data_IF_132256452303
#
_entry.id   IF_132256452303
#
_cell.length_a   1.000
_cell.length_b   1.000
_cell.length_c   1.000
_cell.angle_alpha   90.00
_cell.angle_beta   90.00
_cell.angle_gamma   90.00
#
_symmetry.space_group_name_H-M   'P 1'
#
loop_
_entity.id
_entity.type
_entity.pdbx_description
1 polymer ?
#
# COMPACT_ATOMS: atom_id res chain seq x y z
N UNK A 1 4.93 -12.86 -1.56
CA UNK A 1 4.94 -12.60 -2.72
C UNK A 1 5.12 -10.61 -2.35
N UNK A 2 5.60 -10.14 -3.01
CA UNK A 2 5.91 -8.47 -3.63
C UNK A 2 4.42 -7.94 -3.96
N UNK A 3 3.75 -7.28 -3.55
CA UNK A 3 2.97 -6.35 -4.19
C UNK A 3 2.64 -4.74 -3.24
N UNK A 4 2.96 -4.17 -4.41
CA UNK A 4 2.47 -2.60 -4.75
C UNK A 4 1.30 -2.38 -4.71
N UNK A 5 0.63 -1.57 -4.11
CA UNK A 5 -1.10 -0.92 -4.28
C UNK A 5 -1.23 0.60 -4.37
N UNK A 6 -1.24 1.13 -5.33
CA UNK A 6 -0.96 2.47 -5.66
C UNK A 6 -2.47 2.77 -6.15
N UNK A 7 -2.81 3.35 -4.47
CA UNK A 7 -4.38 4.08 -4.11
C UNK A 7 -4.86 3.81 -2.96
N UNK A 8 -5.31 4.06 -2.32
CA UNK A 8 -5.77 3.94 -0.60
C UNK A 8 -7.31 4.46 -0.97
N UNK A 9 -7.96 4.22 -2.25
CA UNK A 9 -9.22 4.34 -2.51
C UNK A 9 -10.15 2.86 -2.02
N UNK A 10 -11.61 2.91 -2.36
CA UNK A 10 -12.49 1.76 -1.96
C UNK A 10 -11.91 0.98 -2.13
N UNK A 11 -11.53 0.45 -4.07
CA UNK A 11 -10.64 -0.73 -4.37
C UNK A 11 -9.59 -1.02 -4.23
N UNK A 12 -8.87 -0.10 -3.97
CA UNK A 12 -7.24 -0.34 -3.39
C UNK A 12 -7.15 -1.13 -1.87
N UNK A 13 -7.89 -0.28 -0.93
CA UNK A 13 -8.30 -1.24 -0.04
C UNK A 13 -9.21 -2.30 -0.01
N UNK A 14 -9.83 -2.35 -0.51
CA UNK A 14 -10.29 -3.91 -0.77
C UNK A 14 -9.75 -5.20 -1.23
N UNK A 15 -8.79 -4.58 -2.29
CA UNK A 15 -7.91 -5.76 -2.61
C UNK A 15 -6.63 -5.49 -1.44
N UNK A 16 -6.36 -4.15 -0.77
CA UNK A 16 -5.20 -4.80 0.32
C UNK A 16 -5.45 -5.49 1.20
N UNK A 17 -7.10 -5.66 1.84
CA UNK A 17 -7.53 -6.57 2.33
C UNK A 17 -7.64 -7.97 2.41
N UNK A 18 -7.92 -8.19 1.32
CA UNK A 18 -8.15 -9.62 1.15
C UNK A 18 -6.92 -9.99 0.60
N UNK A 19 -5.97 -9.74 0.11
CA UNK A 19 -4.09 -10.13 -0.32
C UNK A 19 -3.35 -10.04 1.21
N UNK A 20 -3.62 -9.20 1.82
CA UNK A 20 -3.18 -9.48 3.20
C UNK A 20 -2.85 -10.44 4.18
N UNK A 21 -4.40 -11.22 3.79
CA UNK A 21 -4.60 -13.00 4.21
C UNK A 21 -3.93 -13.75 4.06
N UNK A 22 -3.35 -13.46 2.91
CA UNK A 22 -2.65 -14.75 2.13
C UNK A 22 -0.77 -14.56 2.21
N UNK A 23 -0.45 -14.47 3.73
CA UNK A 23 0.95 -14.34 3.80
C UNK A 23 1.44 -13.80 2.48
N UNK A 24 1.23 -12.30 1.94
CA UNK A 24 1.93 -11.42 0.87
C UNK A 24 2.63 -10.06 1.39
N UNK A 25 3.24 -9.84 1.48
CA UNK A 25 4.43 -8.46 1.59
C UNK A 25 3.24 -7.51 0.87
N UNK A 26 2.59 -6.29 1.48
CA UNK A 26 1.88 -5.30 0.58
C UNK A 26 2.40 -3.65 1.07
N UNK A 27 2.54 -3.03 0.08
CA UNK A 27 3.13 -1.93 0.29
C UNK A 27 1.85 -1.27 -0.19
N UNK A 28 0.79 -0.49 0.42
CA UNK A 28 0.09 0.73 -0.56
C UNK A 28 0.76 1.95 -0.17
N UNK A 29 0.34 2.62 -1.43
CA UNK A 29 0.50 4.55 -1.60
C UNK A 29 -0.11 4.74 -1.88
N UNK A 30 -0.78 6.03 -1.04
CA UNK A 30 -1.60 7.20 -1.24
C UNK A 30 -1.21 8.78 -0.98
N UNK A 31 -1.74 9.77 -1.12
CA UNK A 31 -1.78 11.30 -0.80
C UNK A 31 -2.37 11.22 0.09
N UNK A 32 -3.42 10.43 0.76
CA UNK A 32 -4.03 10.65 1.75
C UNK A 32 -3.81 10.24 2.98
N UNK A 33 -2.87 10.44 3.89
CA UNK A 33 -2.46 9.61 5.17
C UNK A 33 -3.18 9.30 6.45
N UNK A 34 -4.50 9.53 6.19
CA UNK A 34 -5.75 9.16 7.16
C UNK A 34 -6.16 8.37 6.80
N UNK A 35 -6.59 7.81 5.27
CA UNK A 35 -6.30 6.84 4.68
C UNK A 35 -5.39 5.50 5.12
N UNK A 36 -4.39 6.10 5.14
CA UNK A 36 -3.26 4.98 4.62
C UNK A 36 -3.05 4.53 6.27
N UNK A 37 -3.19 5.27 7.36
CA UNK A 37 -3.06 5.13 9.05
C UNK A 37 -4.22 3.98 9.48
N UNK A 38 -5.86 4.50 8.56
CA UNK A 38 -6.66 3.45 9.02
C UNK A 38 -5.95 1.97 8.44
N UNK A 39 -5.96 1.89 7.23
CA UNK A 39 -5.08 0.30 6.78
C UNK A 39 -4.62 0.01 7.40
N UNK A 40 -3.34 0.77 7.90
CA UNK A 40 -2.39 -0.16 8.72
C UNK A 40 -2.83 -0.17 9.98
N UNK A 41 -3.24 0.53 10.81
CA UNK A 41 -4.03 0.14 12.18
C UNK A 41 -4.69 -1.35 11.69
N UNK A 42 -5.69 -1.80 10.75
CA UNK A 42 -6.32 -2.91 10.45
C UNK A 42 -5.62 -4.20 9.49
N UNK A 43 -4.88 -4.00 9.04
CA UNK A 43 -3.90 -4.34 8.26
C UNK A 43 -2.41 -4.67 8.46
N UNK A 44 -2.05 -6.24 8.47
CA UNK A 44 -0.20 -6.03 8.46
C UNK A 44 -0.07 -6.10 7.03
N UNK A 45 -0.02 -4.56 6.50
CA UNK A 45 1.00 -4.09 5.63
C UNK A 45 1.59 -2.77 5.88
N UNK A 46 2.36 -2.66 4.79
CA UNK A 46 3.15 -1.02 4.58
C UNK A 46 2.43 -0.27 4.54
N UNK A 47 2.44 1.11 4.49
CA UNK A 47 1.76 2.57 3.82
C UNK A 47 2.99 3.33 3.30
N UNK A 48 3.10 3.96 2.19
CA UNK A 48 3.85 5.33 2.13
C UNK A 48 2.98 5.96 1.12
N UNK A 49 3.04 7.29 2.26
CA UNK A 49 2.57 8.70 1.92
C UNK A 49 3.12 9.70 0.91
N UNK A 50 2.55 9.60 -0.41
CA UNK A 50 3.60 9.73 -1.44
C UNK A 50 2.53 10.05 -3.13
N UNK A 51 3.05 10.61 -4.04
CA UNK A 51 2.75 10.76 -5.20
C UNK A 51 3.15 9.11 -5.98
N UNK A 52 2.08 8.55 -6.21
CA UNK A 52 2.20 6.87 -6.44
C UNK A 52 3.05 6.91 -8.49
N UNK A 53 3.49 7.82 -9.06
CA UNK A 53 4.19 8.61 -9.92
C UNK A 53 5.47 8.84 -10.03
N UNK A 54 6.48 9.07 -8.81
CA UNK A 54 7.32 9.59 -8.46
C UNK A 54 7.95 8.47 -7.98
N UNK A 55 8.81 8.31 -9.09
CA UNK A 55 10.44 7.29 -8.94
C UNK A 55 11.08 6.71 -7.67
N UNK A 56 11.14 8.18 -6.41
CA UNK A 56 11.55 7.77 -5.29
C UNK A 56 10.57 7.05 -4.44
N UNK A 57 9.39 7.26 -4.70
CA UNK A 57 7.98 7.03 -3.99
C UNK A 57 7.62 5.38 -4.71
N UNK A 58 8.08 5.41 -5.53
CA UNK A 58 7.96 3.92 -6.20
C UNK A 58 9.29 3.33 -5.90
N UNK A 59 10.22 3.28 -5.39
CA UNK A 59 11.52 2.88 -4.91
C UNK A 59 11.67 2.45 -3.67
N UNK A 60 11.26 3.34 -2.67
CA UNK A 60 10.58 3.32 -1.39
C UNK A 60 9.56 2.05 -1.42
N UNK A 61 8.35 1.95 -1.85
CA UNK A 61 7.55 0.71 -2.36
C UNK A 61 8.22 -0.79 -2.14
N UNK A 62 9.24 -0.37 -2.53
CA UNK A 62 9.61 -2.11 -2.81
C UNK A 62 9.67 -2.31 -3.98
N UNK A 63 9.47 -1.72 -5.19
CA UNK A 63 9.62 -2.44 -6.84
C UNK A 63 10.38 -2.92 -7.54
N UNK A 64 12.17 -2.67 -6.05
CA UNK A 64 12.69 -3.98 -6.90
C UNK A 64 13.07 -5.01 -5.95
N UNK A 65 11.90 -5.21 -5.35
CA UNK A 65 11.84 -6.76 -4.51
C UNK A 65 11.07 -7.53 -5.21
#
# INVERSE_FOLDING_TARGET
MYIVILGAGDLGSSIATHLSLENNDITVVDLNASRLEKLQSRLDIQTICGHASYPDILIQAGIQD
#
